data_IF_452654834254
#
_entry.id   IF_452654834254
#
_cell.length_a   1.000
_cell.length_b   1.000
_cell.length_c   1.000
_cell.angle_alpha   90.00
_cell.angle_beta   90.00
_cell.angle_gamma   90.00
#
_symmetry.space_group_name_H-M   'P 1'
#
loop_
_entity.id
_entity.type
_entity.pdbx_description
1 polymer ?
#
# COMPACT_ATOMS: atom_id res chain seq x y z
N UNK A 1 29.51 8.74 11.01
CA UNK A 1 28.48 8.51 9.87
C UNK A 1 26.86 7.99 10.44
N UNK A 2 26.23 8.75 10.66
CA UNK A 2 24.93 8.84 11.26
C UNK A 2 24.58 7.72 10.53
N UNK A 3 23.84 6.56 11.30
CA UNK A 3 22.48 5.78 10.27
C UNK A 3 21.30 6.48 9.84
N UNK A 4 20.92 6.21 9.22
CA UNK A 4 19.34 6.70 8.56
C UNK A 4 18.65 5.18 8.93
N UNK A 5 17.52 5.32 9.89
CA UNK A 5 16.77 4.39 9.96
C UNK A 5 16.33 3.68 8.86
N UNK A 6 15.93 2.69 8.49
CA UNK A 6 15.25 2.09 7.97
C UNK A 6 13.82 1.82 8.15
N UNK A 7 13.14 2.49 8.90
CA UNK A 7 11.58 2.53 9.15
C UNK A 7 11.43 3.29 7.74
N UNK A 8 11.83 3.66 7.04
CA UNK A 8 11.66 4.62 5.79
C UNK A 8 11.16 3.78 4.54
N UNK A 9 11.28 2.64 5.12
CA UNK A 9 10.55 1.78 3.44
C UNK A 9 9.38 1.13 2.96
N UNK A 10 8.65 0.73 4.45
CA UNK A 10 7.67 -0.52 4.45
C UNK A 10 6.43 0.24 4.19
N UNK A 11 6.11 1.67 3.87
CA UNK A 11 4.40 2.09 3.72
C UNK A 11 5.01 3.13 2.65
N UNK A 12 6.16 3.41 1.54
CA UNK A 12 6.24 4.30 0.75
C UNK A 12 5.41 4.28 -0.56
N UNK A 13 4.23 3.67 -0.54
CA UNK A 13 3.48 4.08 -1.57
C UNK A 13 2.31 5.67 -1.28
N UNK A 14 2.93 6.29 -0.81
CA UNK A 14 2.44 7.88 -0.52
C UNK A 14 3.41 8.76 -1.48
N UNK A 15 2.23 9.36 -2.27
CA UNK A 15 2.38 10.02 -2.99
C UNK A 15 2.78 11.40 -2.15
N UNK A 16 3.69 11.97 -2.64
CA UNK A 16 4.35 13.55 -2.28
C UNK A 16 4.15 14.18 -3.74
N UNK A 17 2.54 14.97 -3.77
CA UNK A 17 2.54 15.21 -4.82
C UNK A 17 2.86 16.85 -4.44
N UNK A 18 3.86 17.09 -5.17
CA UNK A 18 4.70 18.54 -5.43
C UNK A 18 3.60 19.25 -6.14
N UNK A 19 3.22 20.72 -5.04
CA UNK A 19 2.32 21.17 -5.79
C UNK A 19 3.18 22.37 -6.27
N UNK A 20 3.35 21.91 -7.75
CA UNK A 20 4.01 23.08 -8.24
C UNK A 20 2.57 23.93 -8.65
N UNK A 21 3.14 25.62 -8.42
CA UNK A 21 1.71 26.62 -8.27
C UNK A 21 0.85 26.37 -9.89
N UNK A 22 -0.07 25.58 -9.71
CA UNK A 22 -1.66 25.91 -10.29
C UNK A 22 -1.98 26.78 -9.80
N UNK A 23 -2.54 28.18 -10.40
CA UNK A 23 -3.35 28.85 -10.38
C UNK A 23 -4.58 28.63 -9.79
N UNK A 24 -5.38 27.42 -8.83
CA UNK A 24 -6.61 26.76 -8.88
C UNK A 24 -7.29 27.02 -7.81
N UNK A 25 -7.82 26.34 -7.55
CA UNK A 25 -8.52 26.87 -5.93
C UNK A 25 -8.63 25.25 -5.59
N UNK A 26 -7.80 25.40 -4.25
CA UNK A 26 -8.14 23.98 -3.78
C UNK A 26 -9.14 24.15 -2.38
N UNK A 27 -10.23 23.06 -2.73
CA UNK A 27 -11.42 23.25 -1.59
C UNK A 27 -10.77 21.40 -1.19
N UNK A 28 -10.92 21.61 0.27
CA UNK A 28 -10.76 20.51 1.85
C UNK A 28 -11.71 20.58 2.46
N UNK A 29 -12.73 19.52 2.00
CA UNK A 29 -14.18 19.02 3.20
C UNK A 29 -13.08 18.13 3.66
N UNK A 30 -13.75 18.25 5.16
CA UNK A 30 -13.07 17.79 6.70
C UNK A 30 -12.68 15.82 6.27
N UNK A 31 -12.11 15.39 5.05
CA UNK A 31 -11.80 14.40 4.92
C UNK A 31 -10.53 13.92 3.65
N UNK A 32 -10.23 12.92 3.56
CA UNK A 32 -9.20 13.15 2.66
C UNK A 32 -9.36 13.25 1.26
N UNK A 33 -10.27 13.66 0.64
CA UNK A 33 -10.66 14.21 -0.91
C UNK A 33 -10.42 15.84 -0.77
N UNK A 34 -9.95 16.10 -2.21
CA UNK A 34 -9.44 17.37 -2.38
C UNK A 34 -10.07 17.99 -3.96
N UNK A 35 -11.04 18.82 -3.87
CA UNK A 35 -10.73 19.47 -5.21
C UNK A 35 -10.33 20.82 -6.16
N UNK A 36 -9.34 20.55 -7.05
CA UNK A 36 -8.61 21.04 -7.78
C UNK A 36 -9.42 21.64 -8.30
N UNK A 37 -10.12 22.95 -8.94
CA UNK A 37 -10.69 23.91 -9.82
C UNK A 37 -9.99 24.89 -10.27
N UNK A 38 -10.33 25.12 -11.71
CA UNK A 38 -10.13 26.14 -13.13
C UNK A 38 -11.18 26.01 -13.66
N UNK A 39 -11.97 27.63 -13.53
CA UNK A 39 -12.78 28.34 -14.24
C UNK A 39 -14.02 26.54 -13.71
N UNK A 40 -14.63 26.42 -15.02
CA UNK A 40 -15.84 25.45 -14.93
C UNK A 40 -15.28 23.62 -14.30
N UNK A 41 -14.08 23.61 -14.69
CA UNK A 41 -13.34 22.18 -14.91
C UNK A 41 -12.72 22.23 -13.51
N UNK A 42 -13.01 20.45 -13.37
CA UNK A 42 -12.30 19.93 -11.57
C UNK A 42 -11.89 19.10 -12.06
N UNK A 43 -10.91 18.60 -10.94
CA UNK A 43 -10.32 17.39 -10.56
C UNK A 43 -10.55 16.90 -9.27
N UNK A 44 -10.82 16.12 -8.91
CA UNK A 44 -10.76 15.38 -7.72
C UNK A 44 -9.60 14.71 -6.95
N UNK A 45 -9.00 14.60 -5.94
CA UNK A 45 -8.15 13.64 -5.89
C UNK A 45 -8.58 13.23 -4.20
N UNK A 46 -8.59 12.07 -4.22
CA UNK A 46 -8.93 11.38 -2.96
C UNK A 46 -7.41 10.42 -2.92
N UNK A 47 -7.40 10.67 -1.76
CA UNK A 47 -6.44 9.85 -0.43
C UNK A 47 -6.82 8.21 -0.60
N UNK A 48 -6.07 6.98 -0.48
CA UNK A 48 -6.83 5.77 -0.90
C UNK A 48 -5.68 5.21 0.58
N UNK A 49 -6.51 4.43 1.00
CA UNK A 49 -5.74 3.14 2.42
C UNK A 49 -5.84 1.66 1.43
N UNK A 50 -4.46 1.09 1.29
CA UNK A 50 -4.78 -0.52 0.60
C UNK A 50 -4.93 -1.45 1.44
N UNK A 51 -5.45 -1.14 2.59
CA UNK A 51 -6.10 -2.10 3.79
C UNK A 51 -6.88 -1.23 4.58
N UNK A 52 -8.15 -1.44 4.77
CA UNK A 52 -8.91 -0.83 5.25
C UNK A 52 -10.26 -2.13 5.72
N UNK A 53 -10.33 -2.25 6.93
CA UNK A 53 -11.65 -3.53 7.54
C UNK A 53 -12.73 -3.14 7.07
N UNK A 54 -13.93 -3.97 6.78
CA UNK A 54 -15.12 -4.07 6.56
C UNK A 54 -16.20 -2.51 7.84
N UNK A 55 -15.49 -2.38 9.09
CA UNK A 55 -15.83 -2.15 9.70
C UNK A 55 -16.01 -0.68 9.75
N UNK A 56 -15.09 -0.02 8.83
CA UNK A 56 -14.73 1.57 8.30
C UNK A 56 -15.89 1.60 6.92
N UNK A 57 -16.83 1.04 6.49
CA UNK A 57 -17.54 1.20 5.47
C UNK A 57 -18.70 1.35 5.90
N UNK A 58 -19.86 2.15 5.80
CA UNK A 58 -19.44 3.40 4.20
C UNK A 58 -18.19 4.04 4.88
N UNK A 59 -17.81 4.63 3.60
CA UNK A 59 -16.53 5.66 3.37
C UNK A 59 -17.70 6.77 3.57
N UNK A 60 -17.08 7.67 4.06
CA UNK A 60 -17.00 8.98 4.41
C UNK A 60 -17.65 9.77 2.92
N UNK A 61 -19.01 10.96 3.37
CA UNK A 61 -20.34 10.33 2.26
C UNK A 61 -19.08 11.65 0.91
N UNK A 62 -18.51 12.20 1.25
CA UNK A 62 -17.38 12.69 0.45
C UNK A 62 -16.90 11.73 -1.00
N UNK A 63 -16.68 11.18 -0.53
CA UNK A 63 -16.37 10.11 -1.43
C UNK A 63 -16.81 9.80 -2.55
N UNK A 64 -18.61 9.48 -2.02
CA UNK A 64 -18.94 8.84 -3.00
C UNK A 64 -19.98 9.96 -3.42
N UNK A 65 -19.86 11.38 -3.00
CA UNK A 65 -20.24 12.42 -4.10
C UNK A 65 -19.10 12.69 -4.95
N UNK A 66 -18.36 12.56 -4.81
CA UNK A 66 -17.19 12.88 -5.80
C UNK A 66 -17.20 11.89 -6.62
N UNK A 67 -17.30 10.32 -6.28
CA UNK A 67 -17.27 9.19 -7.39
C UNK A 67 -18.48 9.84 -8.23
N UNK A 68 -19.77 10.04 -7.68
CA UNK A 68 -20.99 10.34 -8.64
C UNK A 68 -20.96 11.76 -9.38
N UNK A 69 -19.95 12.62 -9.34
CA UNK A 69 -19.52 13.58 -9.66
C UNK A 69 -18.74 13.42 -11.43
N UNK A 70 -17.94 12.49 -11.14
CA UNK A 70 -16.72 12.08 -11.98
C UNK A 70 -17.34 11.12 -13.02
N UNK A 71 -16.72 11.37 -14.09
CA UNK A 71 -17.10 10.52 -15.53
C UNK A 71 -16.25 9.60 -15.34
N UNK A 72 -14.91 9.72 -15.05
CA UNK A 72 -13.90 8.98 -15.58
C UNK A 72 -12.83 8.78 -13.93
N UNK A 73 -12.74 7.46 -13.58
CA UNK A 73 -11.47 7.71 -12.71
C UNK A 73 -10.27 7.14 -12.98
N UNK A 74 -9.22 7.78 -12.26
CA UNK A 74 -8.10 7.55 -12.45
C UNK A 74 -7.62 6.77 -11.22
N UNK A 75 -6.90 5.53 -11.59
CA UNK A 75 -6.12 4.90 -10.14
C UNK A 75 -4.84 4.68 -10.37
N UNK A 76 -3.86 3.97 -9.67
CA UNK A 76 -2.74 3.71 -9.90
C UNK A 76 -2.02 2.95 -10.73
N UNK A 77 -2.62 1.57 -10.60
CA UNK A 77 -2.51 0.37 -11.44
C UNK A 77 -3.91 -0.45 -11.62
N UNK A 78 -3.34 -1.14 -12.70
CA UNK A 78 -4.55 -1.93 -13.44
C UNK A 78 -3.78 -3.35 -12.25
N UNK A 79 -4.68 -3.81 -11.50
CA UNK A 79 -4.08 -4.79 -11.00
C UNK A 79 -5.05 -6.32 -11.89
N UNK A 80 -3.81 -6.93 -11.71
CA UNK A 80 -4.97 -8.57 -12.82
C UNK A 80 -6.34 -9.02 -11.95
N UNK A 81 -7.35 -8.92 -12.58
CA UNK A 81 -8.39 -9.62 -12.09
C UNK A 81 -7.80 -11.41 -11.56
N UNK A 82 -8.66 -11.74 -10.45
CA UNK A 82 -8.40 -12.88 -9.92
C UNK A 82 -8.51 -14.12 -11.26
N UNK A 83 -9.10 -13.82 -12.12
CA UNK A 83 -9.45 -14.44 -13.45
C UNK A 83 -8.36 -14.76 -14.34
N UNK A 84 -7.78 -13.64 -14.03
CA UNK A 84 -6.53 -12.97 -15.30
C UNK A 84 -5.41 -14.18 -14.80
N UNK A 85 -5.23 -15.34 -15.12
CA UNK A 85 -4.18 -16.15 -14.64
C UNK A 85 -2.65 -15.70 -15.12
N UNK A 86 -2.79 -15.41 -16.37
CA UNK A 86 -1.57 -15.20 -17.00
C UNK A 86 -0.88 -13.56 -15.89
N UNK A 87 -1.56 -12.77 -15.70
CA UNK A 87 -1.59 -11.31 -14.84
C UNK A 87 -1.16 -11.60 -13.28
N UNK A 88 -1.83 -12.61 -13.21
CA UNK A 88 -1.62 -13.28 -11.62
C UNK A 88 0.24 -13.80 -11.81
N UNK A 89 0.09 -15.13 -12.81
CA UNK A 89 1.58 -15.47 -13.04
C UNK A 89 2.64 -14.42 -13.33
N UNK A 90 2.65 -13.38 -14.04
CA UNK A 90 3.46 -12.22 -14.33
C UNK A 90 4.24 -11.63 -13.02
N UNK A 91 3.10 -11.24 -12.37
CA UNK A 91 3.39 -10.61 -10.76
C UNK A 91 4.13 -11.60 -10.03
N UNK A 92 3.27 -12.72 -9.77
CA UNK A 92 4.46 -13.75 -8.90
C UNK A 92 5.38 -13.79 -9.14
N UNK A 93 6.02 -14.26 -10.60
CA UNK A 93 7.52 -14.76 -11.15
C UNK A 93 7.89 -13.29 -11.16
N UNK A 94 7.57 -11.85 -11.22
CA UNK A 94 8.24 -10.89 -11.25
C UNK A 94 8.79 -10.37 -9.55
N UNK A 95 7.86 -11.11 -8.68
CA UNK A 95 8.07 -11.19 -7.05
C UNK A 95 9.16 -12.18 -6.94
N UNK A 96 9.34 -13.11 -7.62
CA UNK A 96 10.06 -14.06 -7.38
C UNK A 96 11.39 -13.77 -7.44
N UNK A 97 12.47 -14.54 -6.60
CA UNK A 97 13.59 -15.26 -6.88
C UNK A 97 14.17 -15.73 -8.46
N UNK A 98 15.04 -15.75 -9.14
CA UNK A 98 15.67 -16.44 -10.13
C UNK A 98 16.64 -17.11 -9.93
N UNK A 99 17.02 -17.67 -10.90
CA UNK A 99 18.20 -18.59 -10.93
C UNK A 99 18.96 -19.22 -9.80
N UNK A 100 17.45 -19.53 -8.68
CA UNK A 100 18.28 -20.62 -8.17
C UNK A 100 18.45 -19.79 -6.71
N UNK A 101 18.55 -18.64 -6.25
CA UNK A 101 18.09 -17.96 -5.44
C UNK A 101 17.30 -17.85 -4.43
N UNK A 102 17.46 -17.20 -3.12
CA UNK A 102 16.26 -17.50 -2.31
C UNK A 102 16.58 -16.36 -1.13
N UNK A 103 15.65 -16.14 -0.60
CA UNK A 103 15.42 -15.09 0.66
C UNK A 103 16.77 -15.88 1.76
N UNK A 104 16.77 -16.77 1.33
CA UNK A 104 18.72 -17.22 2.89
C UNK A 104 19.45 -16.80 2.30
N UNK A 105 19.66 -15.94 0.82
CA UNK A 105 21.29 -15.77 0.25
C UNK A 105 21.14 -14.03 0.67
N UNK A 106 19.94 -13.50 0.70
CA UNK A 106 20.10 -11.96 0.89
C UNK A 106 19.76 -11.67 2.29
N UNK A 107 19.12 -12.28 3.05
CA UNK A 107 19.49 -12.36 4.40
C UNK A 107 20.15 -12.97 5.61
N UNK A 108 20.19 -12.54 6.87
CA UNK A 108 21.12 -13.26 7.66
C UNK A 108 20.29 -14.64 8.65
N UNK A 109 21.67 -15.29 9.10
CA UNK A 109 20.74 -16.44 9.89
C UNK A 109 19.85 -16.05 10.93
N UNK A 110 19.90 -14.84 11.70
CA UNK A 110 19.48 -14.56 12.53
C UNK A 110 17.73 -14.08 11.90
N UNK A 111 17.76 -13.02 11.24
CA UNK A 111 16.73 -12.62 10.50
C UNK A 111 15.76 -13.41 10.19
N UNK A 112 16.20 -14.50 9.54
CA UNK A 112 15.48 -16.01 8.96
C UNK A 112 14.75 -16.66 9.96
N UNK A 113 15.68 -17.10 11.27
CA UNK A 113 15.00 -17.31 12.33
C UNK A 113 14.25 -16.43 12.86
N UNK A 114 14.34 -15.28 13.00
CA UNK A 114 13.07 -14.18 13.37
C UNK A 114 12.06 -14.13 12.94
N UNK A 115 11.45 -15.01 11.51
CA UNK A 115 10.99 -14.79 10.42
C UNK A 115 10.11 -16.01 10.79
N UNK A 116 11.05 -16.88 11.08
CA UNK A 116 10.20 -18.59 11.45
C UNK A 116 9.41 -18.95 12.70
N UNK A 117 10.15 -17.83 13.75
CA UNK A 117 9.04 -17.94 14.95
C UNK A 117 8.19 -16.56 14.52
N UNK A 118 8.08 -15.57 13.91
CA UNK A 118 6.80 -15.24 13.51
C UNK A 118 5.66 -15.82 12.91
N UNK A 119 6.44 -16.46 12.14
CA UNK A 119 4.93 -17.25 10.98
C UNK A 119 4.67 -18.76 11.60
N UNK A 120 5.56 -19.35 12.32
CA UNK A 120 4.88 -20.36 13.38
C UNK A 120 3.38 -19.95 13.95
N UNK A 121 3.17 -18.57 14.58
CA UNK A 121 2.36 -17.86 14.89
C UNK A 121 0.83 -18.15 13.70
N UNK A 122 1.14 -18.09 12.35
CA UNK A 122 0.09 -18.63 11.64
C UNK A 122 0.51 -20.35 10.94
N UNK A 123 1.01 -21.29 11.30
CA UNK A 123 1.41 -22.26 10.98
C UNK A 123 2.24 -22.54 9.57
N UNK A 124 2.83 -21.74 9.45
CA UNK A 124 4.09 -21.15 8.10
C UNK A 124 4.97 -21.32 8.76
N UNK A 125 6.21 -21.67 7.67
CA UNK A 125 7.68 -21.35 7.74
C UNK A 125 8.18 -20.16 6.81
N UNK A 126 9.66 -19.69 6.96
CA UNK A 126 10.33 -18.79 6.09
C UNK A 126 10.88 -19.69 4.78
N UNK A 127 10.56 -20.90 4.50
CA UNK A 127 11.02 -21.78 3.48
C UNK A 127 9.97 -22.00 2.64
N UNK A 128 8.33 -21.86 3.01
CA UNK A 128 7.55 -21.41 2.08
C UNK A 128 7.23 -19.97 1.46
N UNK A 129 7.98 -18.83 2.51
CA UNK A 129 8.39 -18.22 1.68
C UNK A 129 9.07 -17.59 0.87
N UNK A 130 11.24 -18.71 1.08
CA UNK A 130 12.05 -18.41 0.27
C UNK A 130 12.28 -18.40 -1.19
N UNK A 131 11.49 -18.30 -1.60
CA UNK A 131 11.00 -18.08 -3.04
C UNK A 131 10.79 -16.65 -3.46
N UNK A 132 10.34 -15.79 -2.44
CA UNK A 132 9.88 -14.26 -2.52
C UNK A 132 11.43 -13.11 -2.52
N UNK A 133 11.23 -12.63 -3.28
CA UNK A 133 12.20 -11.00 -3.11
C UNK A 133 11.65 -10.96 -1.74
N UNK A 134 12.23 -9.53 -0.55
CA UNK A 134 12.59 -9.10 0.68
C UNK A 134 11.31 -8.12 0.44
N UNK A 135 10.83 -7.60 -0.54
CA UNK A 135 9.82 -6.49 -0.40
C UNK A 135 8.54 -7.22 -0.37
N UNK A 136 8.55 -8.55 -1.37
CA UNK A 136 7.01 -9.52 -1.08
C UNK A 136 6.68 -9.60 0.15
N UNK A 137 7.86 -10.57 0.76
CA UNK A 137 7.39 -11.22 1.65
C UNK A 137 7.60 -10.07 3.21
N UNK A 138 8.15 -8.58 3.08
CA UNK A 138 7.67 -7.86 3.97
C UNK A 138 6.15 -7.74 3.65
N UNK A 139 5.59 -7.14 2.39
CA UNK A 139 4.45 -7.05 2.74
C UNK A 139 3.78 -8.31 2.93
N UNK A 140 3.77 -9.69 2.36
CA UNK A 140 2.93 -10.69 3.14
C UNK A 140 3.03 -10.27 4.57
N UNK A 141 4.02 -10.26 5.47
CA UNK A 141 3.85 -10.05 6.99
C UNK A 141 3.63 -8.77 7.49
N UNK A 142 2.95 -7.30 6.57
CA UNK A 142 2.08 -6.99 7.16
C UNK A 142 0.21 -7.29 6.55
N UNK A 143 0.21 -7.77 5.58
CA UNK A 143 -0.81 -8.18 5.68
C UNK A 143 -1.59 -9.37 6.32
N UNK A 144 -0.06 -10.54 6.81
CA UNK A 144 -1.07 -11.22 7.60
C UNK A 144 -0.79 -10.44 9.02
N UNK A 145 -0.26 -10.08 9.44
CA UNK A 145 -0.32 -9.15 10.76
C UNK A 145 -1.85 -8.32 11.10
N UNK A 146 -2.06 -7.48 9.54
CA UNK A 146 -3.33 -6.92 9.63
C UNK A 146 -4.62 -8.00 9.71
N UNK A 147 -4.52 -8.66 9.09
CA UNK A 147 -5.63 -10.48 9.15
C UNK A 147 -5.31 -10.50 10.55
N UNK A 148 -4.85 -11.34 11.48
CA UNK A 148 -4.49 -10.99 12.56
C UNK A 148 -5.11 -10.22 13.90
N UNK A 149 -4.79 -8.81 13.20
CA UNK A 149 -5.44 -7.80 13.96
C UNK A 149 -6.57 -7.53 13.69
N UNK A 150 -7.29 -8.06 12.78
CA UNK A 150 -8.84 -8.26 11.82
C UNK A 150 -9.29 -6.80 11.75
N UNK A 151 -7.74 -5.78 10.92
CA UNK A 151 -7.88 -4.80 10.09
C UNK A 151 -7.62 -5.50 8.72
N UNK A 152 -7.30 -6.10 8.32
CA UNK A 152 -7.50 -6.55 6.82
C UNK A 152 -8.79 -6.63 6.10
N UNK A 153 -8.86 -5.82 4.90
CA UNK A 153 -10.27 -5.64 4.20
C UNK A 153 -9.44 -5.28 3.08
N UNK A 154 -11.04 -4.77 2.14
CA UNK A 154 -10.86 -4.51 0.99
C UNK A 154 -10.25 -2.70 1.10
N UNK A 155 -8.93 -2.29 0.47
CA UNK A 155 -8.73 -1.15 0.57
C UNK A 155 -9.71 0.26 -0.19
N UNK A 156 -9.46 0.94 -0.35
CA UNK A 156 -10.49 2.48 -0.86
C UNK A 156 -10.20 2.09 -2.45
N UNK A 157 -9.25 1.84 -3.13
CA UNK A 157 -8.64 1.75 -4.56
C UNK A 157 -9.78 0.55 -5.29
N UNK A 158 -9.39 -0.87 -4.39
CA UNK A 158 -10.30 -1.78 -5.16
C UNK A 158 -11.82 -1.24 -4.98
N UNK A 159 -11.89 -1.11 -4.04
CA UNK A 159 -13.65 -0.87 -3.96
C UNK A 159 -14.05 0.08 -4.66
N UNK A 160 -13.75 1.30 -4.74
CA UNK A 160 -13.99 2.24 -6.82
C UNK A 160 -13.87 1.54 -7.83
N UNK A 161 -12.64 0.41 -7.83
CA UNK A 161 -12.38 0.40 -9.20
C UNK A 161 -13.52 -1.28 -9.40
N UNK A 162 -14.21 -1.97 -8.32
CA UNK A 162 -15.16 -2.68 -8.22
C UNK A 162 -16.49 -1.95 -8.57
N UNK A 163 -16.63 -0.65 -7.96
CA UNK A 163 -18.21 0.48 -8.28
C UNK A 163 -17.59 0.49 -9.68
N UNK A 164 -16.92 1.32 -10.20
CA UNK A 164 -16.55 1.70 -11.40
C UNK A 164 -17.00 0.72 -12.52
N UNK A 165 -16.52 -0.78 -12.28
CA UNK A 165 -16.25 -1.74 -12.98
C UNK A 165 -18.41 -1.74 -13.20
N UNK A 166 -18.56 -2.22 -12.34
CA UNK A 166 -20.07 -2.29 -11.77
C UNK A 166 -21.18 -1.00 -12.36
N UNK A 167 -20.54 0.42 -12.90
CA UNK A 167 -21.53 1.16 -12.78
C UNK A 167 -21.20 1.60 -14.82
N UNK A 168 -19.98 1.11 -14.73
CA UNK A 168 -19.91 0.88 -16.31
C UNK A 168 -19.04 2.38 -16.75
N UNK A 169 -17.89 3.01 -15.39
CA UNK A 169 -17.76 4.12 -15.83
C UNK A 169 -16.12 3.67 -16.26
N UNK A 170 -15.36 5.03 -16.99
CA UNK A 170 -14.00 5.05 -17.31
C UNK A 170 -13.35 4.81 -16.08
N UNK A 171 -12.22 3.68 -16.49
CA UNK A 171 -11.35 4.27 -15.62
C UNK A 171 -9.85 3.63 -16.58
N UNK A 172 -8.54 4.65 -15.93
CA UNK A 172 -7.09 4.96 -16.70
C UNK A 172 -6.45 4.63 -15.49
N UNK A 173 -5.39 4.58 -15.72
CA UNK A 173 -4.17 4.05 -15.09
C UNK A 173 -3.08 4.89 -15.08
N UNK A 174 -1.97 5.83 -14.14
CA UNK A 174 -0.85 6.34 -14.08
C UNK A 174 0.09 5.39 -14.12
N UNK A 175 0.20 4.24 -13.62
CA UNK A 175 0.92 3.07 -13.76
C UNK A 175 1.08 1.92 -14.26
N UNK A 176 1.86 1.38 -15.05
CA UNK A 176 1.46 0.33 -15.50
C UNK A 176 2.19 -1.17 -14.68
N UNK A 177 1.80 -2.14 -14.43
CA UNK A 177 2.02 -3.66 -13.90
C UNK A 177 3.47 -3.71 -13.59
N UNK A 178 3.88 -3.63 -14.49
CA UNK A 178 5.49 -3.62 -14.30
C UNK A 178 6.59 -2.80 -13.78
N UNK A 179 5.59 -1.65 -13.97
CA UNK A 179 6.46 -0.52 -12.68
C UNK A 179 6.15 -0.86 -11.13
N UNK A 180 4.63 -1.25 -10.50
CA UNK A 180 4.68 -1.82 -9.40
C UNK A 180 5.22 -2.91 -9.17
N UNK A 181 5.49 -4.26 -9.65
CA UNK A 181 6.19 -5.38 -9.98
C UNK A 181 7.44 -5.25 -9.14
N UNK A 182 8.05 -3.50 -10.26
CA UNK A 182 9.63 -3.79 -10.55
C UNK A 182 9.87 -2.64 -8.74
N UNK A 183 9.28 -1.66 -8.65
CA UNK A 183 8.73 -0.80 -7.24
C UNK A 183 8.88 -2.16 -6.48
N UNK A 184 7.73 -3.02 -5.91
CA UNK A 184 7.84 -4.18 -5.09
C UNK A 184 9.16 -4.76 -4.76
N UNK A 185 9.67 -5.16 -6.02
CA UNK A 185 10.73 -6.62 -6.38
C UNK A 185 11.84 -5.94 -6.09
N UNK A 186 12.01 -4.24 -5.95
CA UNK A 186 13.50 -3.65 -5.49
C UNK A 186 13.21 -3.23 -4.25
N UNK A 187 12.41 -3.25 -3.59
CA UNK A 187 12.08 -2.48 -2.29
C UNK A 187 13.21 -3.06 -1.32
N UNK A 188 14.07 -2.28 -0.79
CA UNK A 188 15.02 -2.82 0.49
C UNK A 188 16.72 -3.48 -0.40
N UNK A 189 16.42 -2.93 -1.88
CA UNK A 189 18.08 -3.38 -2.48
C UNK A 189 18.99 -2.95 -2.16
N UNK A 190 19.88 -3.97 -1.44
CA UNK A 190 21.11 -3.55 -0.92
C UNK A 190 21.07 -3.83 0.80
N UNK A 191 19.83 -3.51 1.21
CA UNK A 191 19.33 -3.60 2.96
C UNK A 191 18.33 -4.48 2.81
N UNK A 192 18.63 -5.24 2.11
CA UNK A 192 17.27 -7.01 2.23
C UNK A 192 17.41 -7.03 3.65
N UNK A 193 18.10 -7.83 4.04
CA UNK A 193 17.81 -8.11 6.03
C UNK A 193 17.55 -6.94 6.53
N UNK A 194 17.86 -6.00 6.88
CA UNK A 194 17.42 -5.12 7.53
C UNK A 194 15.97 -4.72 7.02
N UNK A 195 15.48 -4.96 5.85
CA UNK A 195 14.40 -4.30 5.36
C UNK A 195 13.05 -5.66 6.30
N UNK A 196 13.77 -6.94 6.23
CA UNK A 196 12.95 -7.87 6.79
C UNK A 196 13.04 -7.89 8.56
N UNK A 197 14.63 -8.00 8.90
CA UNK A 197 14.39 -7.37 10.14
C UNK A 197 13.67 -6.31 11.31
N UNK A 198 13.49 -5.22 10.35
CA UNK A 198 12.70 -4.16 11.16
C UNK A 198 11.27 -4.64 10.84
N UNK A 199 10.82 -4.94 9.46
CA UNK A 199 9.41 -5.23 9.37
C UNK A 199 9.29 -6.02 10.64
N UNK A 200 9.60 -7.22 11.28
CA UNK A 200 9.57 -8.12 12.09
C UNK A 200 9.68 -7.01 13.46
N UNK A 201 10.26 -6.58 13.52
CA UNK A 201 10.11 -5.28 14.47
C UNK A 201 8.80 -4.45 14.85
N UNK A 202 8.55 -4.43 13.87
CA UNK A 202 7.44 -3.06 13.88
C UNK A 202 6.13 -3.51 13.46
N UNK A 203 5.42 -5.05 13.44
CA UNK A 203 4.88 -5.62 13.07
C UNK A 203 4.01 -5.77 14.28
N UNK A 204 4.23 -5.45 16.08
CA UNK A 204 3.45 -5.38 17.17
C UNK A 204 2.97 -4.10 17.09
N UNK A 205 3.65 -3.08 16.46
CA UNK A 205 2.86 -1.66 16.43
C UNK A 205 1.67 -1.25 15.40
N UNK A 206 1.89 -2.09 14.73
CA UNK A 206 1.44 -2.22 13.57
C UNK A 206 -0.54 -1.93 13.41
N UNK A 207 -0.88 -3.05 14.35
CA UNK A 207 -2.18 -2.64 14.50
C UNK A 207 -3.07 -0.99 14.76
N UNK A 208 -1.75 -0.52 16.02
CA UNK A 208 -2.12 0.83 16.50
C UNK A 208 -1.88 2.17 15.48
N UNK A 209 -1.05 1.56 14.62
CA UNK A 209 -0.19 2.74 14.02
C UNK A 209 -1.70 2.75 12.06
N UNK A 210 -1.92 1.32 12.33
CA UNK A 210 -3.32 1.06 11.01
C UNK A 210 -4.55 2.15 11.90
N UNK A 211 -4.67 1.94 12.78
CA UNK A 211 -5.88 2.68 13.44
C UNK A 211 -5.97 4.05 13.25
N UNK A 212 -4.58 4.34 13.72
CA UNK A 212 -4.11 5.85 13.72
C UNK A 212 -4.28 6.67 12.09
N UNK A 213 -3.55 5.97 11.33
CA UNK A 213 -3.97 6.27 10.23
C UNK A 213 -5.47 6.29 9.54
N UNK A 214 -6.13 5.36 9.85
CA UNK A 214 -7.34 5.27 9.61
C UNK A 214 -8.04 6.43 9.77
N UNK A 215 -8.05 6.71 11.16
CA UNK A 215 -8.49 7.78 12.24
C UNK A 215 -8.26 8.94 11.18
N UNK A 216 -6.74 9.27 11.09
CA UNK A 216 -6.84 10.51 10.68
C UNK A 216 -6.87 10.55 9.16
N UNK A 217 -6.97 9.85 8.22
CA UNK A 217 -7.45 9.63 7.05
C UNK A 217 -8.44 9.89 6.94
N UNK A 218 -9.80 9.53 7.56
CA UNK A 218 -11.42 9.72 7.48
C UNK A 218 -11.27 11.00 8.39
N UNK A 219 -10.67 12.20 8.71
CA UNK A 219 -10.43 13.02 9.10
C UNK A 219 -10.14 13.86 8.21
N UNK A 220 -9.28 13.44 7.21
CA UNK A 220 -8.61 14.58 6.23
C UNK A 220 -7.43 15.83 6.69
N UNK A 221 -6.76 14.47 8.19
CA UNK A 221 -5.89 15.54 9.02
C UNK A 221 -4.11 14.88 8.23
N UNK A 222 -4.32 15.09 7.31
CA UNK A 222 -3.00 15.75 6.32
C UNK A 222 -1.82 15.73 7.32
N UNK A 223 -1.38 16.87 8.11
CA UNK A 223 -0.85 16.49 9.12
C UNK A 223 -0.57 15.60 9.97
N UNK A 224 -1.25 14.88 10.49
CA UNK A 224 -1.38 13.34 11.21
C UNK A 224 -0.74 12.23 10.46
N UNK A 225 -1.22 12.61 9.12
CA UNK A 225 -0.73 11.52 8.10
C UNK A 225 0.91 11.83 7.69
N UNK A 226 0.72 12.93 8.08
CA UNK A 226 2.51 12.62 7.59
C UNK A 226 3.35 12.52 8.63
N UNK A 227 3.04 12.72 9.96
CA UNK A 227 3.38 12.66 11.37
C UNK A 227 3.29 10.84 11.17
N UNK A 228 2.46 10.42 10.70
CA UNK A 228 2.43 8.87 11.06
C UNK A 228 3.37 8.17 10.51
N UNK A 229 3.62 8.91 8.92
CA UNK A 229 4.47 8.21 7.57
C UNK A 229 5.57 8.85 7.99
N UNK A 230 6.00 9.70 8.20
CA UNK A 230 7.16 10.54 7.98
C UNK A 230 8.25 10.22 9.11
N UNK A 231 7.34 10.45 10.48
CA UNK A 231 8.30 10.16 11.95
C UNK A 231 8.60 8.35 11.97
N UNK A 232 7.73 7.78 10.97
CA UNK A 232 8.30 6.10 10.61
C UNK A 232 9.05 6.09 9.75
N UNK A 233 9.64 6.96 9.14
CA UNK A 233 10.87 6.99 8.39
C UNK A 233 11.61 7.75 8.96
#
# INVERSE_FOLDING_TARGET
>A
MKRIPLRKWAMAASFAISATAFAGNVEHDQTSVWKVSKGDDAVYVGGTIHILPISEFPLPATFTETYEKSDTLVFEVKMPAPTDIEGQQKMMAGLAYKDGKSLKDDVSEETYQALNVYLANFGATADQLAQFKPGMVASMLVAMEAQRSQLAGQGVDAYFMQLAARDGKASEYLESLDFQISMLANMGAGEEDRLISETLETLPELKDMLKSTIKAWREGNTKKIDELVVDTF
#
